data_IF_585157502299
#
_entry.id   IF_585157502299
#
_cell.length_a   1.000
_cell.length_b   1.000
_cell.length_c   1.000
_cell.angle_alpha   90.00
_cell.angle_beta   90.00
_cell.angle_gamma   90.00
#
_symmetry.space_group_name_H-M   'P 1'
#
loop_
_entity.id
_entity.type
_entity.pdbx_description
1 polymer ?
#
# COMPACT_ATOMS: atom_id res chain seq x y z
N UNK A 1 25.13 -31.75 -49.78
CA UNK A 1 23.83 -31.05 -49.61
C UNK A 1 23.25 -31.00 -48.04
N UNK A 2 23.76 -29.66 -47.30
CA UNK A 2 22.87 -30.13 -45.72
C UNK A 2 22.06 -29.93 -45.79
N UNK A 3 21.10 -30.54 -45.39
CA UNK A 3 19.72 -30.45 -45.73
C UNK A 3 19.38 -29.06 -44.48
N UNK A 4 18.31 -28.06 -44.88
CA UNK A 4 18.23 -26.67 -44.23
C UNK A 4 17.11 -27.02 -42.75
N UNK A 5 17.31 -28.05 -42.61
CA UNK A 5 16.36 -28.31 -41.49
C UNK A 5 16.99 -28.13 -39.86
N UNK A 6 17.94 -27.39 -39.66
CA UNK A 6 18.62 -27.01 -38.92
C UNK A 6 18.21 -25.54 -38.16
N UNK A 7 17.65 -24.91 -38.87
CA UNK A 7 17.08 -23.77 -38.23
C UNK A 7 16.14 -23.16 -37.60
N UNK A 8 15.60 -23.92 -37.33
CA UNK A 8 14.31 -23.73 -35.97
C UNK A 8 14.64 -24.63 -34.79
N UNK A 9 15.22 -23.74 -33.92
CA UNK A 9 15.15 -23.85 -32.43
C UNK A 9 15.46 -22.72 -31.76
N UNK A 10 15.62 -21.27 -32.02
CA UNK A 10 15.68 -20.62 -31.43
C UNK A 10 14.85 -18.94 -31.53
N UNK A 11 14.11 -19.05 -30.41
CA UNK A 11 13.25 -18.19 -30.06
C UNK A 11 11.79 -18.56 -29.58
N UNK A 12 11.34 -19.29 -29.17
CA UNK A 12 9.93 -19.56 -28.58
C UNK A 12 10.76 -19.09 -26.76
N UNK A 13 11.67 -18.24 -26.98
CA UNK A 13 11.55 -17.96 -25.39
C UNK A 13 10.43 -16.69 -25.10
N UNK A 14 9.18 -17.52 -23.91
CA UNK A 14 8.45 -16.96 -23.53
C UNK A 14 8.89 -16.15 -22.61
N UNK A 15 8.83 -14.92 -22.73
CA UNK A 15 9.36 -13.91 -21.97
C UNK A 15 9.00 -13.99 -20.39
N UNK A 16 9.65 -14.40 -19.80
CA UNK A 16 9.37 -14.66 -18.13
C UNK A 16 9.46 -13.65 -17.72
N UNK A 17 8.35 -13.32 -16.89
CA UNK A 17 7.68 -11.95 -16.19
C UNK A 17 9.43 -11.82 -15.43
N UNK A 18 9.31 -10.47 -15.37
CA UNK A 18 10.97 -10.39 -14.15
C UNK A 18 10.11 -9.98 -12.87
N UNK A 19 11.45 -9.68 -11.76
CA UNK A 19 11.13 -8.96 -10.79
C UNK A 19 11.18 -6.65 -11.03
N UNK A 20 11.65 -6.67 -11.91
CA UNK A 20 12.13 -5.27 -12.58
C UNK A 20 10.88 -4.89 -13.06
N UNK A 21 10.34 -5.46 -13.94
CA UNK A 21 8.78 -5.92 -15.04
C UNK A 21 7.35 -5.43 -14.11
N UNK A 22 7.57 -6.39 -13.09
CA UNK A 22 6.86 -6.27 -11.93
C UNK A 22 6.70 -5.59 -11.05
N UNK A 23 8.10 -4.55 -10.63
CA UNK A 23 8.23 -3.55 -9.87
C UNK A 23 7.59 -1.84 -11.05
N UNK A 24 8.28 -2.21 -12.04
CA UNK A 24 7.76 -1.23 -12.93
C UNK A 24 6.07 -0.93 -13.04
N UNK A 25 5.56 -2.07 -13.07
CA UNK A 25 3.72 -2.22 -13.32
C UNK A 25 3.13 -1.78 -12.10
N UNK A 26 3.33 -2.26 -10.85
CA UNK A 26 3.02 -1.77 -9.47
C UNK A 26 2.96 -0.84 -9.32
N UNK A 27 4.27 0.31 -9.36
CA UNK A 27 4.76 1.74 -9.33
C UNK A 27 3.37 2.66 -10.37
N UNK A 28 2.90 1.91 -11.67
CA UNK A 28 1.91 2.01 -12.11
C UNK A 28 0.93 2.27 -12.20
N UNK A 29 0.21 1.53 -11.85
CA UNK A 29 -0.99 0.65 -11.42
C UNK A 29 -1.79 1.91 -10.50
N UNK A 30 -2.92 2.29 -10.91
CA UNK A 30 -3.24 3.06 -10.06
C UNK A 30 -4.48 2.08 -8.72
N UNK A 31 -4.67 0.81 -9.46
CA UNK A 31 -5.69 -0.15 -8.51
C UNK A 31 -4.25 -0.52 -7.61
N UNK A 32 -3.54 -0.85 -7.36
CA UNK A 32 -2.14 -0.75 -6.46
C UNK A 32 -2.58 0.41 -5.32
N UNK A 33 -2.22 1.32 -5.87
CA UNK A 33 -2.08 2.85 -5.03
C UNK A 33 -3.74 2.71 -4.20
N UNK A 34 -4.65 2.56 -4.83
CA UNK A 34 -6.26 2.88 -4.39
C UNK A 34 -6.05 1.46 -2.88
N UNK A 35 -5.72 0.56 -3.12
CA UNK A 35 -5.80 -0.57 -2.52
C UNK A 35 -4.82 -0.45 -1.04
N UNK A 36 -3.74 0.07 -1.46
CA UNK A 36 -2.83 0.27 -0.22
C UNK A 36 -3.25 1.66 0.37
N UNK A 37 -3.64 1.98 0.27
CA UNK A 37 -4.70 3.62 0.64
C UNK A 37 -5.64 3.36 1.39
N UNK A 38 -6.54 2.84 0.96
CA UNK A 38 -7.89 1.82 1.55
C UNK A 38 -7.11 1.22 2.42
N UNK A 39 -6.55 0.26 2.51
CA UNK A 39 -5.81 -0.89 3.17
C UNK A 39 -5.57 -0.05 4.59
N UNK A 40 -4.58 1.01 4.31
CA UNK A 40 -3.90 1.88 5.66
C UNK A 40 -4.71 2.13 6.72
N UNK A 41 -5.93 3.09 5.59
CA UNK A 41 -7.31 3.94 6.20
C UNK A 41 -7.54 3.25 7.02
N UNK A 42 -8.32 1.63 6.83
CA UNK A 42 -8.80 0.77 7.26
C UNK A 42 -8.80 0.90 8.65
N UNK A 43 -6.73 0.19 8.48
CA UNK A 43 -6.45 -0.09 9.79
C UNK A 43 -6.41 0.69 10.72
N UNK A 44 -5.79 1.92 10.17
CA UNK A 44 -5.59 2.88 11.45
C UNK A 44 -7.40 3.53 11.69
N UNK A 45 -8.33 3.46 11.20
CA UNK A 45 -9.73 3.98 11.60
C UNK A 45 -9.72 2.29 12.88
N UNK A 46 -9.91 1.49 12.25
CA UNK A 46 -10.12 0.31 13.26
C UNK A 46 -9.27 0.42 14.46
N UNK A 47 -7.77 0.45 14.23
CA UNK A 47 -6.84 0.37 15.35
C UNK A 47 -6.48 1.78 16.44
N UNK A 48 -6.68 2.97 15.56
CA UNK A 48 -6.56 4.39 16.33
C UNK A 48 -7.41 5.07 16.66
N UNK A 49 -8.55 5.49 15.06
CA UNK A 49 -9.80 6.63 15.30
C UNK A 49 -10.67 5.81 15.93
N UNK A 50 -10.95 4.80 16.34
CA UNK A 50 -11.81 3.55 17.53
C UNK A 50 -11.75 4.01 19.02
N UNK A 51 -10.04 4.65 19.04
CA UNK A 51 -10.32 4.98 20.51
C UNK A 51 -10.63 6.30 20.92
N UNK A 52 -11.39 7.21 19.91
CA UNK A 52 -11.76 8.30 19.95
C UNK A 52 -13.12 8.95 20.63
N UNK A 53 -13.96 9.75 20.27
CA UNK A 53 -15.13 10.05 20.17
C UNK A 53 -15.94 9.31 19.13
N UNK A 54 -17.03 8.67 19.51
CA UNK A 54 -17.53 8.18 18.00
C UNK A 54 -18.09 9.64 17.06
N UNK A 55 -18.21 10.82 17.16
CA UNK A 55 -18.22 11.97 16.54
C UNK A 55 -16.36 12.70 16.25
N UNK A 56 -15.78 11.37 16.30
CA UNK A 56 -14.11 11.98 15.66
C UNK A 56 -14.07 11.65 14.17
N UNK A 57 -13.10 12.31 13.55
CA UNK A 57 -13.15 11.62 12.25
C UNK A 57 -11.82 11.80 11.85
N UNK A 58 -11.07 11.52 11.21
CA UNK A 58 -9.25 11.22 10.46
C UNK A 58 -9.43 12.26 9.15
N UNK A 59 -8.46 13.00 9.00
CA UNK A 59 -7.80 13.18 7.85
C UNK A 59 -6.29 12.82 7.30
N UNK A 60 -6.18 12.01 6.57
CA UNK A 60 -4.41 11.15 6.06
C UNK A 60 -3.95 11.75 5.07
N UNK A 61 -2.27 12.04 4.94
CA UNK A 61 -1.85 12.86 3.97
C UNK A 61 -0.63 11.93 3.74
N UNK A 62 -0.36 11.59 2.83
CA UNK A 62 0.60 10.57 2.25
C UNK A 62 2.10 11.31 2.01
N UNK A 63 2.99 11.07 3.06
CA UNK A 63 4.22 11.85 3.22
C UNK A 63 4.79 11.54 1.60
N UNK A 64 5.01 10.18 1.21
CA UNK A 64 5.51 9.42 -0.13
C UNK A 64 5.02 8.88 -0.69
N UNK A 65 5.23 8.41 -2.17
CA UNK A 65 4.60 6.98 -2.78
C UNK A 65 5.15 6.06 -1.36
N UNK A 66 4.57 5.05 -1.24
CA UNK A 66 4.76 3.71 -1.08
C UNK A 66 5.79 2.94 -1.98
N UNK A 67 6.50 2.35 -0.65
CA UNK A 67 8.47 2.10 -1.53
C UNK A 67 8.09 0.44 -1.27
N UNK A 68 8.41 -0.18 -2.05
CA UNK A 68 8.41 -2.06 -2.59
C UNK A 68 9.73 -2.27 -2.07
N UNK A 69 9.83 -3.02 -0.91
CA UNK A 69 10.91 -3.49 -0.16
C UNK A 69 11.17 -4.72 -1.32
N UNK A 70 10.53 -5.97 -1.18
CA UNK A 70 10.50 -7.02 -1.95
C UNK A 70 9.73 -6.91 -2.91
N UNK A 71 10.35 -8.46 -4.20
CA UNK A 71 8.95 -8.75 -4.77
C UNK A 71 10.00 -9.62 -5.22
N UNK A 72 8.95 -10.56 -5.16
CA UNK A 72 9.02 -12.40 -5.58
C UNK A 72 7.88 -12.55 -6.58
N UNK A 73 8.72 -13.04 -7.51
CA UNK A 73 7.46 -13.87 -8.77
C UNK A 73 8.07 -15.41 -8.85
N UNK A 74 6.89 -16.05 -8.27
CA UNK A 74 6.57 -17.34 -8.63
C UNK A 74 6.27 -17.72 -10.35
N UNK A 75 7.03 -19.55 -10.34
CA UNK A 75 6.76 -19.50 -11.93
C UNK A 75 5.13 -19.85 -12.10
N UNK A 76 4.16 -20.01 -11.60
CA UNK A 76 2.63 -19.42 -12.12
C UNK A 76 2.33 -18.22 -12.55
N UNK A 77 3.12 -17.08 -11.80
CA UNK A 77 2.99 -15.64 -12.09
C UNK A 77 2.14 -15.00 -10.77
N UNK A 78 2.35 -16.30 -9.64
CA UNK A 78 1.89 -15.34 -8.31
C UNK A 78 3.09 -14.47 -7.91
N UNK A 79 2.57 -13.68 -7.12
CA UNK A 79 3.26 -12.10 -7.11
C UNK A 79 3.30 -11.90 -5.36
N UNK A 80 3.98 -11.69 -4.41
CA UNK A 80 4.34 -11.20 -3.36
C UNK A 80 4.98 -10.33 -2.95
N UNK A 81 5.05 -8.56 -2.70
CA UNK A 81 5.59 -7.84 -2.30
C UNK A 81 5.37 -7.32 -0.88
N UNK A 82 6.09 -7.01 0.11
CA UNK A 82 6.79 -5.97 0.86
C UNK A 82 6.66 -4.52 0.48
N UNK A 83 6.02 -3.78 1.28
CA UNK A 83 5.69 -2.38 0.91
C UNK A 83 5.51 -1.90 2.24
N UNK A 84 6.97 -0.55 2.47
CA UNK A 84 6.21 0.60 3.30
C UNK A 84 5.95 1.50 2.96
N UNK A 85 5.17 2.02 3.61
CA UNK A 85 4.67 3.75 3.70
C UNK A 85 4.23 4.38 4.98
N UNK A 86 4.56 5.18 4.46
CA UNK A 86 4.40 6.93 5.32
C UNK A 86 2.81 7.67 5.14
N UNK A 87 2.14 7.58 6.88
CA UNK A 87 0.98 8.00 6.33
C UNK A 87 1.08 9.03 7.62
N UNK A 88 0.47 10.23 7.46
CA UNK A 88 0.17 11.66 8.52
C UNK A 88 -1.28 11.00 8.47
N UNK A 89 -1.94 10.70 10.12
CA UNK A 89 -3.17 10.28 10.32
C UNK A 89 -3.54 11.96 11.36
N UNK A 90 -4.09 12.87 11.36
CA UNK A 90 -4.93 13.56 11.95
C UNK A 90 -6.49 13.31 12.32
N UNK A 91 -6.39 13.03 13.72
CA UNK A 91 -7.47 13.15 14.44
C UNK A 91 -8.65 14.66 15.21
N UNK A 92 -9.37 14.89 14.21
CA UNK A 92 -10.48 15.96 15.07
C UNK A 92 -11.86 15.17 15.68
N UNK A 93 -11.48 15.92 16.73
CA UNK A 93 -12.92 15.37 18.22
C UNK A 93 -13.09 16.63 18.87
N UNK A 94 -14.33 17.07 19.43
CA UNK A 94 -15.08 18.00 19.51
C UNK A 94 -14.88 17.65 21.17
N UNK A 95 -14.71 18.84 21.69
CA UNK A 95 -15.18 19.17 23.38
C UNK A 95 -16.46 19.88 23.42
N UNK A 96 -17.20 19.49 24.45
CA UNK A 96 -18.13 20.27 25.04
C UNK A 96 -17.72 21.59 25.66
N UNK A 97 -18.16 22.53 25.49
CA UNK A 97 -18.06 24.22 25.97
C UNK A 97 -19.50 24.13 26.66
N UNK A 98 -20.19 25.04 27.74
CA UNK A 98 -20.76 25.01 28.47
C UNK A 98 -21.97 25.41 27.01
N UNK A 99 -23.21 25.98 27.29
CA UNK A 99 -23.97 26.30 26.79
C UNK A 99 -24.50 25.61 25.11
N UNK A 100 -23.95 23.84 25.17
CA UNK A 100 -24.20 23.47 24.40
C UNK A 100 -23.56 23.95 22.55
N UNK A 101 -22.36 24.00 22.95
CA UNK A 101 -21.24 24.57 21.71
C UNK A 101 -20.23 23.41 21.91
N UNK A 102 -20.16 23.02 20.77
CA UNK A 102 -19.33 21.69 20.81
C UNK A 102 -17.96 22.74 19.75
N UNK A 103 -16.75 22.66 20.32
CA UNK A 103 -15.45 23.30 20.02
C UNK A 103 -14.70 21.75 19.46
N UNK A 104 -14.31 22.23 17.93
CA UNK A 104 -13.55 21.42 17.15
C UNK A 104 -12.05 21.17 17.91
N UNK A 105 -11.10 20.45 18.06
CA UNK A 105 -9.58 20.69 18.70
C UNK A 105 -9.15 19.09 17.61
N UNK A 106 -7.74 19.55 17.43
CA UNK A 106 -7.00 18.33 17.13
C UNK A 106 -6.53 17.20 18.17
N UNK A 107 -7.32 16.52 18.13
CA UNK A 107 -7.16 15.01 19.38
C UNK A 107 -5.67 14.05 19.05
N UNK A 108 -5.43 14.14 17.83
CA UNK A 108 -3.69 13.61 17.23
C UNK A 108 -3.73 14.05 16.13
N UNK A 109 -2.09 14.40 15.81
CA UNK A 109 -1.36 14.48 14.63
C UNK A 109 -0.43 13.74 14.59
N UNK A 110 -0.31 12.43 14.35
CA UNK A 110 0.75 11.28 14.47
C UNK A 110 1.11 10.95 13.11
N UNK A 111 2.46 10.73 12.40
CA UNK A 111 3.19 10.31 11.57
C UNK A 111 3.46 8.40 11.50
N UNK A 112 2.90 7.86 10.80
CA UNK A 112 2.99 6.15 11.24
C UNK A 112 4.12 5.75 9.74
N UNK A 113 5.17 4.91 9.81
CA UNK A 113 5.95 4.07 8.82
C UNK A 113 5.37 2.76 9.45
N UNK A 114 4.62 1.98 8.43
CA UNK A 114 3.77 1.25 7.89
C UNK A 114 4.15 0.09 7.21
N UNK A 115 4.22 -1.52 7.58
CA UNK A 115 4.85 -2.32 6.56
C UNK A 115 3.50 -3.26 6.17
N UNK A 116 3.32 -3.47 4.76
CA UNK A 116 2.36 -4.22 4.28
C UNK A 116 2.71 -5.35 3.53
N UNK A 117 1.93 -6.23 3.12
CA UNK A 117 2.41 -7.29 2.72
C UNK A 117 1.47 -7.34 1.11
N UNK A 118 1.47 -7.11 -0.47
CA UNK A 118 0.84 -7.71 -1.18
C UNK A 118 1.32 -8.56 -1.95
N UNK A 119 0.02 -9.14 -2.10
CA UNK A 119 0.08 -10.70 -2.72
C UNK A 119 -1.14 -10.52 -4.43
N UNK A 120 -0.98 -10.99 -5.17
CA UNK A 120 -1.66 -10.81 -6.71
C UNK A 120 -1.17 -11.83 -7.60
N UNK A 121 -1.96 -12.45 -8.75
CA UNK A 121 -1.56 -13.00 -9.71
C UNK A 121 -1.50 -12.61 -11.03
N UNK A 122 -0.53 -12.58 -11.73
CA UNK A 122 -0.57 -12.14 -13.17
C UNK A 122 0.57 -12.57 -14.05
N UNK A 123 -0.52 -13.34 -15.07
CA UNK A 123 0.02 -14.60 -15.82
C UNK A 123 1.07 -13.79 -16.80
N UNK A 124 0.49 -12.66 -17.89
CA UNK A 124 1.57 -11.63 -18.63
C UNK A 124 1.88 -10.44 -18.01
N UNK A 125 2.54 -9.78 -18.05
CA UNK A 125 3.10 -8.55 -17.77
C UNK A 125 2.06 -7.27 -17.81
N UNK A 126 1.51 -7.35 -19.61
CA UNK A 126 0.64 -6.46 -20.15
C UNK A 126 -1.16 -6.81 -18.89
N UNK A 127 -1.49 -7.88 -18.30
CA UNK A 127 -2.41 -8.23 -17.77
C UNK A 127 -2.74 -7.24 -16.78
N UNK A 128 -4.06 -6.94 -16.35
CA UNK A 128 -4.76 -6.09 -15.42
C UNK A 128 -4.13 -6.86 -14.07
N UNK A 129 -3.65 -6.08 -12.80
CA UNK A 129 -3.69 -6.42 -11.56
C UNK A 129 -5.40 -6.59 -11.05
N UNK A 130 -5.57 -8.06 -10.86
CA UNK A 130 -6.80 -7.79 -9.68
C UNK A 130 -6.63 -8.74 -8.88
N UNK A 131 -7.46 -9.10 -8.13
CA UNK A 131 -7.58 -9.39 -6.38
C UNK A 131 -6.32 -9.65 -5.61
N UNK A 132 -6.40 -8.13 -5.29
CA UNK A 132 -4.96 -7.84 -4.68
C UNK A 132 -5.52 -7.98 -3.12
N UNK A 133 -4.81 -9.03 -2.38
CA UNK A 133 -4.63 -9.23 -1.19
C UNK A 133 -3.57 -8.01 -0.33
N UNK A 134 -4.38 -7.52 0.37
CA UNK A 134 -3.45 -6.56 1.40
C UNK A 134 -2.95 -7.18 3.00
N UNK A 135 -2.05 -7.33 3.51
CA UNK A 135 -2.24 -8.13 4.73
C UNK A 135 -0.97 -6.65 5.75
N UNK A 136 -1.55 -6.23 6.57
CA UNK A 136 -0.26 -5.47 7.85
C UNK A 136 0.16 -6.59 8.30
N UNK A 137 1.53 -6.39 8.57
CA UNK A 137 2.60 -6.82 9.23
C UNK A 137 3.37 -6.21 10.72
N UNK A 138 3.30 -4.97 10.06
CA UNK A 138 3.94 -3.82 11.24
C UNK A 138 3.75 -2.29 11.11
N UNK A 139 3.99 -1.92 12.36
CA UNK A 139 4.05 -0.86 12.27
C UNK A 139 5.28 -0.51 13.06
N UNK A 140 6.13 0.91 12.42
CA UNK A 140 7.82 0.64 12.78
C UNK A 140 8.22 1.73 13.53
N UNK A 141 7.41 2.79 13.32
CA UNK A 141 7.50 3.83 14.35
C UNK A 141 6.36 5.12 13.80
N UNK A 142 6.23 5.90 14.70
CA UNK A 142 5.16 6.77 15.30
C UNK A 142 5.89 8.00 15.90
N UNK A 143 6.13 9.25 15.00
CA UNK A 143 6.17 10.44 15.26
C UNK A 143 4.87 11.59 15.75
N UNK A 144 4.97 12.29 16.95
CA UNK A 144 3.80 13.04 17.10
C UNK A 144 3.80 14.31 16.85
N UNK A 145 3.45 15.29 15.95
CA UNK A 145 3.61 15.90 15.48
C UNK A 145 3.27 17.31 16.73
N UNK A 146 2.22 16.98 17.38
CA UNK A 146 1.57 17.52 18.46
C UNK A 146 2.22 18.37 19.28
N UNK A 147 3.38 17.47 19.80
CA UNK A 147 3.85 17.91 21.37
C UNK A 147 5.97 18.14 20.60
N UNK A 148 5.74 17.86 19.58
CA UNK A 148 6.99 18.59 18.86
C UNK A 148 7.84 19.95 19.58
N UNK A 149 8.48 20.01 20.39
CA UNK A 149 9.06 21.72 21.20
C UNK A 149 10.46 22.07 20.40
#
# INVERSE_FOLDING_TARGET
MIDSESLNSFNDYKHRITKEDVRDKIYKDSNIEKKIKEGVENYLDLSILKKYSDNAYSEYDYLNNYMLITTEVFEEGYIICDIHIDVNMKIYDYMSKGDNKNERYIALDNTYLMGLNLKFSLKEIDDDIENIELRFFNIYGISDNLHQS
#
